data_IF_212979069518
#
_entry.id   IF_212979069518
#
_cell.length_a   1.000
_cell.length_b   1.000
_cell.length_c   1.000
_cell.angle_alpha   90.00
_cell.angle_beta   90.00
_cell.angle_gamma   90.00
#
_symmetry.space_group_name_H-M   'P 1'
#
loop_
_entity.id
_entity.type
_entity.pdbx_description
1 polymer ?
#
# COMPACT_ATOMS: atom_id res chain seq x y z
N UNK A 1 5.39 21.57 5.54
CA UNK A 1 4.98 21.24 4.19
C UNK A 1 3.84 20.29 4.90
N UNK A 2 2.85 20.41 4.67
CA UNK A 2 1.26 19.83 5.43
C UNK A 2 1.27 18.29 5.38
N UNK A 3 1.06 17.76 5.74
CA UNK A 3 0.51 16.07 6.19
C UNK A 3 -0.32 15.64 5.25
N UNK A 4 -1.77 16.53 5.07
CA UNK A 4 -2.82 16.23 4.37
C UNK A 4 -1.54 16.79 2.48
N UNK A 5 -1.14 17.85 2.50
CA UNK A 5 -0.57 18.07 0.97
C UNK A 5 0.34 16.99 0.76
N UNK A 6 0.57 16.13 1.42
CA UNK A 6 1.60 14.61 1.41
C UNK A 6 0.81 14.07 0.49
N UNK A 7 -0.22 13.15 1.43
CA UNK A 7 -1.28 12.68 0.89
C UNK A 7 -2.03 12.54 0.08
N UNK A 8 -2.69 14.04 -0.17
CA UNK A 8 -3.08 14.19 -1.60
C UNK A 8 -2.05 14.51 -2.95
N UNK A 9 -0.58 14.85 -2.94
CA UNK A 9 -0.09 14.98 -3.66
C UNK A 9 0.47 13.08 -4.08
N UNK A 10 0.74 12.71 -2.88
CA UNK A 10 0.75 10.99 -3.44
C UNK A 10 0.15 9.90 -3.82
N UNK A 11 -1.36 10.36 -3.65
CA UNK A 11 -2.66 9.65 -4.39
C UNK A 11 -2.69 10.55 -5.93
N UNK A 12 -2.51 12.05 -6.29
CA UNK A 12 -2.19 12.28 -7.21
C UNK A 12 -1.25 11.89 -8.48
N UNK A 13 -0.36 11.63 -7.71
CA UNK A 13 1.08 10.68 -8.28
C UNK A 13 0.78 9.45 -8.57
N UNK A 14 -0.32 8.87 -7.81
CA UNK A 14 -0.84 7.43 -8.10
C UNK A 14 -1.88 7.15 -9.41
N UNK A 15 -2.74 8.63 -9.44
CA UNK A 15 -3.70 8.55 -10.62
C UNK A 15 -2.75 8.78 -11.67
N UNK A 16 -1.75 9.51 -11.53
CA UNK A 16 -1.00 9.73 -12.85
C UNK A 16 -0.51 9.03 -13.56
N UNK A 17 0.58 7.78 -12.68
CA UNK A 17 1.23 6.82 -12.71
C UNK A 17 0.22 5.70 -13.28
N UNK A 18 -0.81 6.08 -13.14
CA UNK A 18 -2.12 4.80 -13.90
C UNK A 18 -2.60 5.20 -15.06
N UNK A 19 -2.41 6.64 -14.93
CA UNK A 19 -3.09 6.89 -16.48
C UNK A 19 -1.33 6.81 -17.43
N UNK A 20 -0.64 6.98 -17.19
CA UNK A 20 0.82 6.48 -17.92
C UNK A 20 0.85 5.27 -17.85
N UNK A 21 0.61 4.22 -17.43
CA UNK A 21 0.67 3.28 -17.14
C UNK A 21 -0.26 2.49 -18.54
N UNK A 22 -1.61 3.26 -18.24
CA UNK A 22 -2.59 2.70 -19.24
C UNK A 22 -2.53 3.28 -20.49
N UNK A 23 -1.61 4.59 -20.55
CA UNK A 23 -1.24 4.65 -21.82
C UNK A 23 -0.54 4.05 -22.93
N UNK A 24 0.38 4.00 -21.68
CA UNK A 24 1.76 2.76 -22.71
C UNK A 24 1.31 1.33 -22.79
N UNK A 25 0.51 0.47 -22.07
CA UNK A 25 0.26 -0.48 -22.18
C UNK A 25 -1.16 -0.70 -23.30
N UNK A 26 -1.77 0.34 -23.08
CA UNK A 26 -3.31 0.51 -23.99
C UNK A 26 -4.35 -0.28 -23.13
N UNK A 27 -4.16 -0.94 -22.41
CA UNK A 27 -5.12 -1.65 -21.33
C UNK A 27 -5.20 -0.65 -19.78
N UNK A 28 -6.74 -0.24 -19.25
CA UNK A 28 -6.66 0.38 -18.35
C UNK A 28 -6.49 -0.40 -16.94
N UNK A 29 -5.35 0.57 -16.07
CA UNK A 29 -5.10 0.01 -14.85
C UNK A 29 -5.89 0.96 -13.67
N UNK A 30 -6.77 0.60 -13.92
CA UNK A 30 -7.75 1.41 -12.97
C UNK A 30 -7.37 0.47 -11.04
N UNK A 31 -7.36 2.09 -10.46
CA UNK A 31 -6.79 2.02 -9.11
C UNK A 31 -7.72 0.98 -8.61
N UNK A 32 -7.21 0.28 -7.57
CA UNK A 32 -8.38 -0.85 -6.14
C UNK A 32 -8.51 -1.92 -7.33
N UNK A 33 -8.37 -2.19 -8.23
CA UNK A 33 -9.19 -3.12 -9.13
C UNK A 33 -8.46 -3.92 -9.89
N UNK A 34 -7.30 -3.32 -10.65
CA UNK A 34 -6.93 -4.24 -11.57
C UNK A 34 -5.51 -4.75 -10.69
N UNK A 35 -4.75 -5.74 -10.98
CA UNK A 35 -3.63 -5.81 -10.27
C UNK A 35 -2.89 -4.61 -10.30
N UNK A 36 -2.12 -4.36 -11.53
CA UNK A 36 -1.50 -3.22 -11.89
C UNK A 36 -2.12 -2.02 -11.01
N UNK A 37 -3.35 -1.56 -10.63
CA UNK A 37 -3.64 -0.69 -10.33
C UNK A 37 -3.60 -0.81 -8.60
N UNK A 38 -3.67 -1.80 -8.29
CA UNK A 38 -3.70 -2.25 -7.19
C UNK A 38 -2.24 -1.63 -6.04
N UNK A 39 -1.39 -2.24 -6.96
CA UNK A 39 0.32 -2.29 -6.78
C UNK A 39 0.04 -0.69 -7.27
N UNK A 40 0.24 0.07 -8.02
CA UNK A 40 0.26 1.22 -7.99
C UNK A 40 -0.34 2.25 -6.45
N UNK A 41 -1.52 1.80 -6.46
CA UNK A 41 -2.37 2.39 -5.31
C UNK A 41 -1.32 2.29 -3.75
N UNK A 42 -1.40 0.85 -4.14
CA UNK A 42 -0.18 0.38 -2.82
C UNK A 42 1.15 1.26 -2.45
N UNK A 43 1.70 1.14 -3.38
CA UNK A 43 3.11 1.46 -3.43
C UNK A 43 2.92 3.17 -3.44
N UNK A 44 2.29 3.96 -4.27
CA UNK A 44 2.28 5.14 -4.25
C UNK A 44 1.30 6.10 -3.45
N UNK A 45 0.30 5.26 -3.69
CA UNK A 45 -1.03 5.66 -2.56
C UNK A 45 -0.93 5.71 -1.49
N UNK A 46 -0.81 4.73 -1.25
CA UNK A 46 -0.22 4.56 0.36
C UNK A 46 1.25 4.08 1.07
N UNK A 47 2.52 3.26 0.26
CA UNK A 47 3.37 3.41 0.91
C UNK A 47 4.28 4.39 1.53
N UNK A 48 4.41 5.30 0.37
CA UNK A 48 5.33 6.81 -0.04
C UNK A 48 4.62 7.86 1.11
N UNK A 49 3.49 7.79 1.12
CA UNK A 49 2.60 8.81 2.36
C UNK A 49 2.85 8.14 3.95
N UNK A 50 2.88 7.17 4.17
CA UNK A 50 3.16 6.65 4.90
C UNK A 50 4.14 6.20 5.66
N UNK A 51 5.45 6.15 4.27
CA UNK A 51 6.33 6.39 5.20
C UNK A 51 7.25 7.61 5.34
N UNK A 52 6.86 8.86 4.64
CA UNK A 52 7.50 9.76 4.58
C UNK A 52 6.77 10.40 6.05
N UNK A 53 5.81 10.21 6.50
CA UNK A 53 4.97 10.30 7.96
C UNK A 53 5.85 9.60 8.97
N UNK A 54 6.31 8.64 8.71
CA UNK A 54 6.89 7.58 9.78
C UNK A 54 8.33 8.31 9.85
N UNK A 55 8.88 8.79 8.85
CA UNK A 55 10.32 10.02 8.86
C UNK A 55 9.84 11.23 9.83
N UNK A 56 9.13 11.23 9.77
CA UNK A 56 8.80 12.80 10.32
C UNK A 56 8.13 12.52 11.66
N UNK A 57 7.45 11.70 12.23
CA UNK A 57 6.53 11.28 13.40
C UNK A 57 7.73 10.44 14.43
N UNK A 58 8.71 9.31 13.90
CA UNK A 58 9.10 8.76 14.41
C UNK A 58 8.53 7.44 14.43
N UNK A 59 7.33 7.30 13.95
CA UNK A 59 6.31 6.49 14.27
C UNK A 59 6.57 4.85 13.56
N UNK A 60 7.31 4.07 14.22
CA UNK A 60 6.82 2.42 13.82
C UNK A 60 5.98 2.06 13.26
N UNK A 61 4.80 2.22 13.61
CA UNK A 61 3.51 1.82 12.94
C UNK A 61 3.58 2.26 11.67
N UNK A 62 3.74 3.77 11.43
CA UNK A 62 3.62 3.89 10.00
C UNK A 62 4.89 3.63 9.06
N UNK A 63 5.68 3.39 9.75
CA UNK A 63 7.09 2.77 8.72
C UNK A 63 6.47 0.73 8.76
N UNK A 64 6.19 0.36 9.23
CA UNK A 64 5.16 -1.36 9.57
C UNK A 64 4.09 -0.52 7.95
N UNK A 65 3.17 -0.41 7.78
CA UNK A 65 2.37 -0.07 7.02
C UNK A 65 2.63 0.63 5.86
N UNK A 66 3.87 1.47 5.67
CA UNK A 66 4.62 1.55 4.46
C UNK A 66 5.56 0.19 3.96
N UNK A 67 5.66 -0.60 5.03
CA UNK A 67 6.69 -1.97 4.65
C UNK A 67 5.44 -2.80 3.98
N UNK A 68 4.15 -2.43 4.35
CA UNK A 68 3.50 -4.40 4.18
C UNK A 68 2.87 -3.43 2.88
N UNK A 69 2.32 -1.93 2.61
CA UNK A 69 1.72 -1.94 1.75
C UNK A 69 2.78 -2.03 0.35
N UNK A 70 4.41 -1.87 0.67
CA UNK A 70 5.27 -2.30 -1.04
C UNK A 70 5.13 -3.52 -0.58
N UNK A 71 5.30 -4.42 0.24
CA UNK A 71 5.08 -5.79 0.04
C UNK A 71 3.87 -6.15 -0.87
N UNK A 72 2.52 -5.85 -0.33
CA UNK A 72 1.00 -5.80 -1.14
C UNK A 72 1.36 -5.58 -2.76
N UNK A 73 2.08 -4.53 -2.72
CA UNK A 73 2.47 -4.75 -3.98
C UNK A 73 3.36 -4.97 -5.13
N UNK A 74 4.40 -5.73 -4.27
CA UNK A 74 4.78 -6.18 -5.14
C UNK A 74 4.00 -8.01 -5.62
N UNK A 75 3.62 -8.43 -4.38
CA UNK A 75 2.44 -9.67 -4.38
C UNK A 75 1.38 -9.25 -5.44
N UNK A 76 0.76 -8.42 -5.39
CA UNK A 76 -0.42 -7.80 -6.63
C UNK A 76 0.18 -7.99 -8.06
N UNK A 77 1.50 -7.37 -8.29
CA UNK A 77 2.11 -7.50 -9.23
C UNK A 77 2.85 -9.07 -10.00
N UNK A 78 3.40 -9.68 -8.84
CA UNK A 78 3.56 -10.84 -8.95
C UNK A 78 3.07 -11.86 -9.37
N UNK A 79 1.80 -11.68 -8.83
CA UNK A 79 0.11 -12.51 -8.88
C UNK A 79 -0.05 -12.47 -10.46
N UNK A 80 -0.14 -11.21 -10.71
CA UNK A 80 -0.97 -10.18 -11.48
C UNK A 80 -0.06 -10.60 -13.32
N UNK A 81 1.30 -10.86 -13.28
CA UNK A 81 1.95 -11.74 -13.89
C UNK A 81 2.00 -13.04 -13.99
N UNK A 82 2.01 -13.89 -13.03
CA UNK A 82 1.53 -14.93 -13.25
C UNK A 82 0.41 -15.47 -13.72
N UNK A 83 -0.52 -14.70 -13.42
CA UNK A 83 -2.07 -15.42 -14.31
C UNK A 83 -2.09 -14.48 -15.11
N UNK A 84 -1.24 -13.89 -15.63
CA UNK A 84 -1.75 -12.77 -17.17
C UNK A 84 -2.34 -12.14 -17.24
N UNK A 85 -3.01 -11.78 -15.69
CA UNK A 85 -4.54 -11.07 -15.37
C UNK A 85 -3.84 -9.53 -14.96
N UNK A 86 -2.73 -9.06 -15.53
CA UNK A 86 -2.43 -7.65 -14.93
C UNK A 86 -3.36 -6.66 -14.41
N UNK A 87 -3.98 -5.85 -15.83
CA UNK A 87 -5.24 -5.26 -16.17
C UNK A 87 -6.77 -5.90 -15.93
N UNK A 88 -6.98 -7.32 -16.08
CA UNK A 88 -7.82 -7.82 -15.75
C UNK A 88 -8.77 -7.01 -14.56
N UNK A 89 -9.85 -6.62 -14.33
CA UNK A 89 -10.65 -6.60 -13.18
C UNK A 89 -10.53 -7.84 -12.28
N UNK A 90 -9.74 -7.25 -11.32
CA UNK A 90 -9.62 -8.30 -10.05
C UNK A 90 -10.80 -8.17 -9.04
N UNK A 91 -11.68 -9.04 -9.33
CA UNK A 91 -13.20 -8.46 -8.43
C UNK A 91 -12.68 -8.65 -6.76
N UNK A 92 -11.49 -9.07 -6.69
CA UNK A 92 -11.15 -8.86 -4.87
C UNK A 92 -9.82 -7.99 -4.83
N UNK A 93 -10.24 -7.35 -5.80
CA UNK A 93 -8.77 -5.90 -5.31
C UNK A 93 -8.72 -5.06 -4.22
N UNK A 94 -9.69 -4.14 -4.22
CA UNK A 94 -10.23 -3.58 -3.13
C UNK A 94 -10.61 -4.48 -1.77
N UNK A 95 -11.13 -5.43 -1.71
CA UNK A 95 -11.20 -6.41 -0.55
C UNK A 95 -9.65 -6.78 0.20
N UNK A 96 -9.19 -7.23 -1.00
CA UNK A 96 -7.50 -7.37 -0.50
C UNK A 96 -6.52 -6.65 -0.18
N UNK A 97 -6.78 -5.56 -0.48
CA UNK A 97 -6.15 -4.35 -0.22
C UNK A 97 -6.51 -3.86 1.43
N UNK A 98 -7.83 -4.07 1.25
CA UNK A 98 -8.37 -3.81 3.13
C UNK A 98 -7.77 -4.89 3.88
N UNK A 99 -7.59 -6.31 3.48
CA UNK A 99 -7.49 -7.24 4.03
C UNK A 99 -5.71 -7.19 4.87
N UNK A 100 -4.89 -6.82 3.41
CA UNK A 100 -3.47 -6.40 3.86
C UNK A 100 -3.53 -5.69 4.46
N UNK A 101 -4.07 -4.46 4.54
CA UNK A 101 -4.18 -3.27 6.00
C UNK A 101 -4.37 -3.67 6.82
N UNK A 102 -5.38 -4.23 7.26
CA UNK A 102 -6.20 -5.15 8.23
C UNK A 102 -5.20 -6.03 9.42
N UNK A 103 -4.56 -6.88 8.57
CA UNK A 103 -3.44 -7.78 8.99
C UNK A 103 -2.36 -7.22 9.52
N UNK A 104 -1.66 -6.04 8.67
CA UNK A 104 -0.74 -5.30 9.13
C UNK A 104 -0.85 -4.40 10.17
N UNK A 105 -2.17 -3.77 10.32
CA UNK A 105 -2.18 -3.12 11.63
C UNK A 105 -2.83 -4.28 13.12
N UNK A 106 -2.87 -5.13 12.75
CA UNK A 106 -3.33 -6.56 13.77
C UNK A 106 -1.79 -7.08 14.48
N UNK A 107 -1.40 -7.29 13.29
CA UNK A 107 0.27 -7.68 13.61
C UNK A 107 1.01 -6.77 14.08
N UNK A 108 0.82 -5.30 14.24
CA UNK A 108 1.67 -3.95 14.20
C UNK A 108 1.02 -3.95 15.94
N UNK A 109 -0.48 -4.14 16.48
CA UNK A 109 -0.74 -4.11 17.27
C UNK A 109 -0.51 -5.08 18.56
N UNK A 110 -0.12 -6.18 17.98
CA UNK A 110 -0.05 -7.60 18.17
C UNK A 110 2.02 -7.05 18.83
N UNK A 111 2.73 -6.55 18.23
CA UNK A 111 3.89 -6.47 18.69
C UNK A 111 4.06 -5.88 19.80
N UNK A 112 3.59 -4.73 19.50
CA UNK A 112 3.47 -3.88 20.68
C UNK A 112 2.92 -3.94 21.92
N UNK A 113 2.01 -5.02 21.80
CA UNK A 113 1.31 -5.30 23.20
C UNK A 113 2.17 -6.24 23.34
N UNK A 114 3.24 -7.19 22.84
CA UNK A 114 4.39 -8.04 23.44
C UNK A 114 5.67 -7.06 23.89
N UNK A 115 5.59 -6.39 23.14
CA UNK A 115 6.76 -5.54 23.55
C UNK A 115 6.73 -4.90 24.86
N UNK A 116 5.38 -4.40 25.16
CA UNK A 116 5.10 -3.47 26.44
C UNK A 116 4.62 -4.54 27.29
N UNK A 117 4.61 -5.63 27.17
CA UNK A 117 4.48 -6.88 28.21
C UNK A 117 5.97 -7.23 28.97
N UNK A 118 6.75 -7.32 28.04
CA UNK A 118 8.19 -7.25 28.68
C UNK A 118 8.88 -6.31 29.05
N UNK A 119 8.63 -5.01 29.03
CA UNK A 119 8.91 -3.51 29.69
C UNK A 119 7.72 -3.85 31.12
N UNK A 120 7.20 -4.80 30.93
CA UNK A 120 6.36 -4.40 33.08
C UNK A 120 6.55 -5.84 33.51
N UNK A 121 7.94 -6.09 33.26
CA UNK A 121 8.28 -7.40 33.77
C UNK A 121 10.05 -6.66 34.18
N UNK A 122 10.75 -5.66 33.95
CA UNK A 122 11.93 -5.82 33.96
C UNK A 122 11.88 -4.04 35.13
#
# INVERSE_FOLDING_TARGET
MNDSAIVASSLAGAIVLASIVSALTESPAVLGLTAVGIAIYLAVGVGVPQYVLSRRSGSSLQLGLAVFAAIGAVIATAVGIATGSLHEESGIGLVSILLVVLLGNTIGAGVREFRAGYRSES
#
